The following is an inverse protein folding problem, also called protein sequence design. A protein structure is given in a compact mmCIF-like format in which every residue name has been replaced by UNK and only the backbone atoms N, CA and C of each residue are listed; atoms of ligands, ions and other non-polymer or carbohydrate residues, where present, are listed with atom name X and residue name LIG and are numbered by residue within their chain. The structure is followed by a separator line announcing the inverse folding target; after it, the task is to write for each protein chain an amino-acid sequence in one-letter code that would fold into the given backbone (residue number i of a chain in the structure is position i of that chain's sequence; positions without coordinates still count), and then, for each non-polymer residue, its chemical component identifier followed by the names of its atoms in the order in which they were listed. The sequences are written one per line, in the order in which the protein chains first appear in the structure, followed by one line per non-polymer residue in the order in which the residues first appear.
data_IF_874571374490
#
_entry.id   IF_874571374490
#
_cell.length_a   1.000
_cell.length_b   1.000
_cell.length_c   1.000
_cell.angle_alpha   90.00
_cell.angle_beta   90.00
_cell.angle_gamma   90.00
#
_symmetry.space_group_name_H-M   'P 1'
#
loop_
_entity.id
_entity.type
_entity.pdbx_description
1 polymer ?
#
# COMPACT_ATOMS: atom_id res chain seq x y z
N UNK A 1 26.15 -11.75 -16.30
CA UNK A 1 25.91 -10.91 -15.59
C UNK A 1 25.34 -9.73 -15.81
N UNK A 2 26.39 -9.09 -16.26
CA UNK A 2 26.19 -7.36 -16.55
C UNK A 2 25.15 -7.19 -17.88
N UNK A 3 25.14 -7.76 -19.04
CA UNK A 3 24.33 -8.16 -20.16
C UNK A 3 23.12 -8.06 -19.52
N UNK A 4 22.52 -9.31 -19.00
CA UNK A 4 21.51 -9.34 -17.87
C UNK A 4 20.68 -7.75 -17.39
N UNK A 5 21.06 -7.37 -16.73
CA UNK A 5 21.28 -6.19 -15.62
C UNK A 5 21.08 -5.06 -17.00
N UNK A 6 21.64 -4.81 -17.79
CA UNK A 6 21.27 -3.69 -18.82
C UNK A 6 20.09 -4.06 -19.31
N UNK A 7 20.23 -5.20 -20.12
CA UNK A 7 18.76 -5.31 -21.02
C UNK A 7 17.75 -5.52 -19.76
N UNK A 8 17.90 -5.41 -18.57
CA UNK A 8 16.20 -5.53 -17.49
C UNK A 8 16.44 -4.03 -17.55
N UNK A 9 17.23 -3.32 -16.87
CA UNK A 9 17.39 -1.57 -16.71
C UNK A 9 16.87 -0.67 -18.13
N UNK A 10 16.93 -1.85 -19.05
CA UNK A 10 16.68 -0.80 -20.62
C UNK A 10 15.03 -1.27 -20.81
N UNK A 11 14.70 -1.86 -20.04
CA UNK A 11 13.31 -2.53 -20.12
C UNK A 11 12.26 -1.58 -19.20
N UNK A 12 12.88 -1.19 -18.52
CA UNK A 12 12.10 -0.36 -17.28
C UNK A 12 11.26 1.35 -18.05
N UNK A 13 12.26 1.33 -19.20
CA UNK A 13 11.78 2.62 -20.10
C UNK A 13 10.66 2.66 -20.58
N UNK A 14 10.64 1.52 -21.07
CA UNK A 14 9.45 1.49 -22.04
C UNK A 14 7.89 1.04 -21.24
N UNK A 15 8.33 0.46 -19.96
CA UNK A 15 7.22 -0.24 -18.99
C UNK A 15 6.93 1.29 -18.20
N UNK A 16 7.69 2.23 -17.82
CA UNK A 16 7.03 3.06 -17.31
C UNK A 16 6.09 4.63 -18.06
N UNK A 17 6.66 4.17 -19.44
CA UNK A 17 6.12 4.80 -20.41
C UNK A 17 4.88 4.89 -20.67
N UNK A 18 4.88 3.11 -21.18
CA UNK A 18 3.63 2.70 -20.97
C UNK A 18 2.41 2.57 -20.02
N UNK A 19 2.98 2.57 -18.49
CA UNK A 19 2.32 2.51 -17.57
C UNK A 19 1.60 4.50 -17.72
N UNK A 20 2.59 4.88 -17.41
CA UNK A 20 1.95 6.81 -17.96
C UNK A 20 1.11 7.17 -18.70
N UNK A 21 1.49 6.16 -19.82
CA UNK A 21 0.91 6.81 -21.12
C UNK A 21 -0.88 6.05 -20.93
N UNK A 22 -0.99 4.79 -20.50
CA UNK A 22 -2.37 4.56 -20.09
C UNK A 22 -3.45 4.87 -19.03
N UNK A 23 -2.11 5.16 -18.12
CA UNK A 23 -3.02 6.06 -16.88
C UNK A 23 -3.56 7.39 -17.57
N UNK A 24 -2.52 8.09 -18.10
CA UNK A 24 -3.66 9.34 -19.01
C UNK A 24 -4.73 9.33 -19.56
N UNK A 25 -4.41 8.06 -20.22
CA UNK A 25 -6.01 7.65 -21.22
C UNK A 25 -6.80 7.47 -20.33
N UNK A 26 -6.55 6.61 -19.01
CA UNK A 26 -7.61 5.66 -18.27
C UNK A 26 -7.93 7.82 -17.50
N UNK A 27 -7.54 8.07 -17.11
CA UNK A 27 -7.84 9.76 -16.21
C UNK A 27 -8.70 10.63 -17.29
N UNK A 28 -8.21 10.74 -18.47
CA UNK A 28 -9.05 11.11 -19.57
C UNK A 28 -10.62 10.50 -20.33
N UNK A 29 -10.60 9.16 -20.01
CA UNK A 29 -11.86 8.74 -20.06
C UNK A 29 -12.90 8.37 -18.87
N UNK A 30 -12.62 8.49 -17.83
CA UNK A 30 -12.84 7.85 -16.31
C UNK A 30 -13.86 9.66 -16.63
N UNK A 31 -15.54 9.19 -16.16
CA UNK A 31 -16.27 10.21 -15.93
C UNK A 31 -16.05 10.95 -14.41
N UNK A 32 -15.68 11.73 -13.79
CA UNK A 32 -15.50 12.76 -13.09
C UNK A 32 -13.61 12.70 -12.89
N UNK A 33 -13.79 13.46 -14.30
CA UNK A 33 -12.35 13.79 -14.59
C UNK A 33 -11.61 14.82 -13.39
N UNK A 34 -10.39 15.45 -13.93
CA UNK A 34 -9.80 16.44 -12.52
C UNK A 34 -10.27 17.62 -12.50
N UNK A 35 -11.02 18.25 -13.24
CA UNK A 35 -11.92 19.02 -13.68
C UNK A 35 -13.24 19.01 -12.89
N UNK A 36 -13.81 18.38 -13.15
CA UNK A 36 -15.25 18.23 -12.32
C UNK A 36 -15.23 17.49 -10.63
N UNK A 37 -14.12 17.10 -10.08
CA UNK A 37 -13.46 17.02 -9.04
C UNK A 37 -13.13 18.21 -8.54
N UNK A 38 -12.71 18.85 -9.18
CA UNK A 38 -11.98 20.49 -8.59
C UNK A 38 -13.73 21.60 -8.41
N UNK A 39 -14.12 21.24 -9.20
CA UNK A 39 -15.33 21.85 -9.12
C UNK A 39 -16.21 21.12 -8.18
N UNK A 40 -16.31 19.86 -7.76
CA UNK A 40 -17.00 19.82 -6.80
C UNK A 40 -16.83 20.25 -5.33
N UNK A 41 -15.41 19.92 -5.40
CA UNK A 41 -14.95 20.25 -4.05
C UNK A 41 -14.85 21.89 -3.93
N UNK A 42 -14.38 22.65 -5.10
CA UNK A 42 -15.61 23.81 -4.93
C UNK A 42 -16.74 24.26 -4.00
N UNK A 43 -17.63 23.32 -4.99
CA UNK A 43 -19.47 23.74 -4.34
C UNK A 43 -19.30 22.62 -3.16
N UNK A 44 -18.25 21.88 -2.78
CA UNK A 44 -18.50 21.64 -1.07
C UNK A 44 -17.91 22.59 -0.08
N UNK A 45 -17.16 23.12 -0.31
CA UNK A 45 -17.11 24.25 0.37
C UNK A 45 -17.54 25.31 0.47
N UNK A 46 -18.60 26.23 -0.39
CA UNK A 46 -19.06 27.33 -0.69
C UNK A 46 -20.54 26.73 0.28
N UNK A 47 -21.17 25.40 -0.13
CA UNK A 47 -22.12 25.03 0.44
C UNK A 47 -21.97 24.68 2.18
N UNK A 48 -20.88 25.12 2.74
CA UNK A 48 -20.59 24.79 4.17
C UNK A 48 -20.09 23.53 4.84
N UNK A 49 -18.92 22.99 3.53
CA UNK A 49 -18.55 21.96 3.92
C UNK A 49 -17.67 22.33 5.25
N UNK A 50 -18.02 22.05 6.58
CA UNK A 50 -16.76 22.09 7.69
C UNK A 50 -15.41 21.74 7.07
N UNK A 51 -14.24 22.53 7.34
CA UNK A 51 -13.03 22.75 6.92
C UNK A 51 -12.87 21.51 8.28
N UNK A 52 -12.26 20.14 7.57
CA UNK A 52 -11.88 19.52 8.77
C UNK A 52 -12.49 17.81 8.51
N UNK A 53 -13.22 17.81 7.40
CA UNK A 53 -13.85 16.49 7.17
C UNK A 53 -12.97 15.56 6.04
N UNK A 54 -12.25 15.91 5.53
CA UNK A 54 -11.83 15.25 4.59
C UNK A 54 -10.36 14.05 4.36
N UNK A 55 -10.27 13.87 6.03
CA UNK A 55 -9.41 12.52 5.37
C UNK A 55 -9.40 11.52 5.73
N UNK A 56 -9.91 10.66 5.05
CA UNK A 56 -10.27 9.25 4.79
C UNK A 56 -11.66 8.65 4.67
N UNK A 57 -12.35 9.09 3.74
CA UNK A 57 -13.72 8.56 3.35
C UNK A 57 -13.70 8.21 1.59
N UNK A 58 -13.67 6.96 1.06
CA UNK A 58 -14.22 6.73 -0.39
C UNK A 58 -15.63 6.74 -0.13
N UNK A 59 -16.37 8.13 -0.36
CA UNK A 59 -17.30 8.82 -0.42
C UNK A 59 -18.06 7.97 -1.75
N UNK A 60 -19.17 7.14 -1.06
CA UNK A 60 -19.84 6.46 -1.92
C UNK A 60 -20.88 7.63 -2.51
N UNK A 61 -20.98 8.04 -3.75
CA UNK A 61 -21.72 8.85 -4.41
C UNK A 61 -23.36 8.03 -4.95
N UNK A 62 -23.88 8.75 -3.41
CA UNK A 62 -25.66 9.08 -3.92
C UNK A 62 -25.98 9.41 -4.74
N UNK A 63 -26.35 8.89 -5.91
CA UNK A 63 -26.98 9.04 -7.06
C UNK A 63 -28.36 10.00 -6.80
N UNK A 64 -28.42 11.19 -6.79
CA UNK A 64 -30.47 11.67 -6.51
C UNK A 64 -30.84 11.74 -7.86
N UNK A 65 -31.16 10.95 -8.16
CA UNK A 65 -31.97 11.22 -9.88
C UNK A 65 -33.02 12.20 -9.90
N UNK A 66 -32.48 13.52 -10.09
CA UNK A 66 -33.47 14.86 -10.31
C UNK A 66 -33.31 14.82 -11.85
N UNK A 67 -34.52 14.30 -12.46
CA UNK A 67 -35.42 14.95 -14.20
C UNK A 67 -35.38 16.40 -13.94
N UNK A 68 -34.66 17.55 -14.77
CA UNK A 68 -34.36 18.54 -14.87
C UNK A 68 -33.41 18.42 -16.45
N UNK A 69 -34.19 19.33 -17.40
CA UNK A 69 -33.38 19.99 -18.43
C UNK A 69 -31.90 20.14 -19.01
N UNK A 70 -31.30 19.72 -19.64
CA UNK A 70 -30.50 19.62 -20.17
C UNK A 70 -29.84 21.13 -21.11
N UNK A 71 -28.70 21.58 -20.65
CA UNK A 71 -28.54 22.28 -20.70
C UNK A 71 -26.76 22.38 -21.24
N UNK A 72 -26.16 22.75 -22.20
CA UNK A 72 -24.96 21.83 -22.89
C UNK A 72 -23.97 22.37 -21.80
N UNK A 73 -23.43 21.59 -20.97
CA UNK A 73 -22.21 22.06 -20.39
C UNK A 73 -21.26 20.83 -20.36
N UNK A 74 -20.11 20.61 -21.15
CA UNK A 74 -19.63 19.47 -20.75
C UNK A 74 -18.99 18.84 -19.62
N UNK A 75 -19.68 19.93 -18.36
CA UNK A 75 -19.18 18.64 -17.22
C UNK A 75 -20.32 18.80 -16.33
N UNK A 76 -20.44 17.66 -15.87
CA UNK A 76 -21.47 17.40 -14.81
C UNK A 76 -21.73 17.81 -13.43
N UNK A 77 -20.57 18.69 -12.85
CA UNK A 77 -20.54 19.01 -11.67
C UNK A 77 -20.38 20.81 -11.66
N UNK A 78 -21.04 21.04 -13.09
CA UNK A 78 -21.20 22.60 -13.39
C UNK A 78 -22.64 23.68 -12.87
N UNK A 79 -23.44 22.87 -12.36
CA UNK A 79 -24.78 23.10 -11.82
C UNK A 79 -24.58 24.47 -10.65
N UNK A 80 -24.44 25.87 -10.51
CA UNK A 80 -23.92 26.38 -9.17
C UNK A 80 -22.56 27.64 -9.41
N UNK A 81 -21.93 27.69 -9.97
CA UNK A 81 -20.80 27.83 -9.91
C UNK A 81 -20.82 28.68 -11.33
N UNK A 82 -20.30 30.21 -11.14
CA UNK A 82 -20.18 30.93 -12.28
C UNK A 82 -19.31 30.48 -13.64
N UNK A 83 -19.77 30.25 -14.85
CA UNK A 83 -19.14 30.00 -16.17
C UNK A 83 -17.56 30.37 -15.99
N UNK A 84 -17.05 31.34 -15.37
CA UNK A 84 -15.96 31.92 -14.82
C UNK A 84 -14.77 31.51 -14.79
N UNK A 85 -15.14 31.08 -13.40
CA UNK A 85 -14.82 30.16 -12.34
C UNK A 85 -14.41 28.82 -13.29
N UNK A 86 -14.82 28.03 -13.84
CA UNK A 86 -14.96 26.61 -14.28
C UNK A 86 -13.95 27.08 -15.95
N UNK A 87 -13.96 28.49 -16.11
CA UNK A 87 -13.08 28.47 -17.21
C UNK A 87 -11.36 28.43 -16.75
N UNK A 88 -11.39 29.42 -15.49
CA UNK A 88 -10.82 29.91 -15.30
C UNK A 88 -9.92 28.09 -14.45
N UNK A 89 -10.85 27.37 -13.71
CA UNK A 89 -10.28 25.94 -13.26
C UNK A 89 -9.89 25.10 -14.46
N UNK A 90 -10.46 25.45 -15.99
CA UNK A 90 -10.51 24.29 -16.96
C UNK A 90 -9.14 24.72 -17.62
N UNK A 91 -8.62 26.43 -17.36
CA UNK A 91 -6.88 26.95 -18.00
C UNK A 91 -6.07 26.39 -17.35
N UNK A 92 -6.13 26.68 -15.62
CA UNK A 92 -5.25 26.00 -14.66
C UNK A 92 -4.93 25.07 -14.74
N UNK A 93 -5.59 24.18 -15.17
CA UNK A 93 -5.48 22.06 -15.02
C UNK A 93 -4.74 21.98 -16.87
N UNK A 94 -4.98 23.34 -17.57
CA UNK A 94 -4.30 23.00 -19.16
C UNK A 94 -5.31 22.04 -19.89
N UNK A 95 -6.68 21.95 -19.39
CA UNK A 95 -7.97 21.35 -20.15
C UNK A 95 -8.11 21.98 -21.15
N UNK A 96 -8.05 22.84 -21.91
CA UNK A 96 -8.03 23.88 -22.48
C UNK A 96 -7.57 23.45 -23.74
N UNK A 97 -6.32 22.98 -23.82
CA UNK A 97 -5.16 22.35 -24.85
C UNK A 97 -5.74 20.96 -25.26
N UNK A 98 -5.49 20.49 -26.41
CA UNK A 98 -5.67 19.50 -27.00
C UNK A 98 -4.75 18.20 -26.16
N UNK A 99 -5.33 17.38 -26.15
CA UNK A 99 -4.96 15.98 -25.49
C UNK A 99 -3.49 15.68 -26.03
N UNK A 100 -3.09 15.84 -26.95
CA UNK A 100 -1.07 15.48 -27.18
C UNK A 100 -0.69 16.53 -26.85
N UNK A 101 -0.85 17.55 -26.57
CA UNK A 101 0.00 18.85 -25.97
C UNK A 101 -0.03 18.36 -24.38
N UNK A 102 -1.20 18.00 -23.70
CA UNK A 102 -1.42 18.15 -22.84
C UNK A 102 -0.77 16.21 -22.35
N UNK A 103 -0.60 15.16 -23.07
CA UNK A 103 -0.04 14.86 -22.57
C UNK A 103 1.31 14.84 -23.04
N UNK A 104 2.31 15.40 -23.68
CA UNK A 104 3.71 16.05 -24.34
C UNK A 104 4.08 16.93 -23.12
N UNK A 105 3.52 17.26 -22.33
CA UNK A 105 3.31 18.72 -21.26
C UNK A 105 3.44 17.39 -20.21
N UNK A 106 2.73 16.95 -20.21
CA UNK A 106 2.81 15.73 -18.99
C UNK A 106 3.87 14.96 -18.57
N UNK A 107 4.25 14.50 -19.56
CA UNK A 107 5.59 13.62 -20.16
C UNK A 107 6.79 14.06 -19.38
N UNK A 108 7.08 15.57 -20.26
CA UNK A 108 7.78 16.54 -20.19
C UNK A 108 8.29 16.83 -18.22
N UNK A 109 7.27 17.05 -17.85
CA UNK A 109 7.30 17.77 -16.19
C UNK A 109 7.15 16.46 -16.00
N UNK A 110 6.88 15.27 -15.63
CA UNK A 110 7.60 13.92 -15.32
C UNK A 110 9.12 13.47 -15.41
N UNK A 111 9.28 14.02 -16.16
CA UNK A 111 11.19 13.35 -16.70
C UNK A 111 11.68 14.73 -15.90
N UNK A 112 11.35 15.86 -15.22
CA UNK A 112 12.04 16.64 -14.52
C UNK A 112 11.44 16.47 -12.64
N UNK A 113 10.84 15.28 -12.63
CA UNK A 113 10.28 15.20 -11.49
C UNK A 113 9.26 15.87 -11.02
N UNK A 114 8.25 16.94 -11.53
CA UNK A 114 7.77 18.10 -11.56
C UNK A 114 5.75 17.11 -11.73
N UNK A 115 5.52 16.81 -10.69
CA UNK A 115 4.54 15.96 -10.87
C UNK A 115 2.87 17.09 -10.93
N UNK A 116 2.85 18.45 -10.28
CA UNK A 116 2.57 19.35 -9.90
C UNK A 116 1.69 19.54 -8.37
N UNK A 117 0.62 20.44 -8.63
CA UNK A 117 0.21 20.36 -7.50
C UNK A 117 -1.09 19.63 -6.92
N UNK A 118 -1.38 18.96 -5.88
CA UNK A 118 -2.23 18.13 -5.10
C UNK A 118 -3.50 19.05 -5.63
N UNK A 119 -4.73 17.88 -5.98
CA UNK A 119 -6.29 18.24 -6.49
C UNK A 119 -6.80 18.21 -4.72
N UNK A 120 -6.50 17.71 -4.05
CA UNK A 120 -7.35 17.70 -2.84
C UNK A 120 -6.66 18.31 -1.72
N UNK A 121 -5.40 18.29 -1.99
CA UNK A 121 -4.44 19.26 -0.81
C UNK A 121 -3.89 20.33 -1.03
N UNK A 122 -3.72 21.52 -0.29
CA UNK A 122 -2.77 22.55 -1.17
C UNK A 122 -1.40 22.63 -0.55
N UNK A 123 -0.88 21.62 -1.42
CA UNK A 123 0.38 21.26 -1.49
C UNK A 123 0.70 20.51 -2.87
N UNK A 124 2.31 20.61 -2.85
CA UNK A 124 2.94 19.76 -3.92
C UNK A 124 2.76 18.11 -3.89
N UNK A 125 2.49 17.57 -4.37
CA UNK A 125 2.14 15.94 -4.83
C UNK A 125 3.52 15.85 -4.65
N UNK A 126 4.67 16.46 -4.81
CA UNK A 126 6.19 15.67 -4.33
C UNK A 126 6.41 16.05 -3.02
N UNK A 127 5.69 16.78 -2.53
CA UNK A 127 5.49 17.40 -1.12
C UNK A 127 4.93 15.90 -0.20
N UNK A 128 3.83 16.04 -0.60
CA UNK A 128 2.88 14.79 0.22
C UNK A 128 3.89 13.18 0.25
N UNK A 129 4.48 13.60 -1.06
CA UNK A 129 5.46 11.74 -0.97
C UNK A 129 6.22 11.83 -0.08
N UNK A 130 7.22 12.97 0.27
CA UNK A 130 8.12 13.53 1.01
C UNK A 130 7.71 13.07 2.47
N UNK A 131 6.31 13.83 2.79
CA UNK A 131 5.62 13.71 4.11
C UNK A 131 5.46 12.30 4.43
N UNK A 132 5.38 11.70 3.37
CA UNK A 132 4.56 10.00 3.35
C UNK A 132 5.69 9.10 3.57
N UNK A 133 6.39 9.27 2.95
CA UNK A 133 7.37 8.38 2.59
C UNK A 133 8.12 7.72 3.83
N UNK A 134 8.66 8.62 4.82
CA UNK A 134 8.64 7.82 6.01
C UNK A 134 8.36 6.69 6.86
N UNK A 135 6.87 6.85 6.87
CA UNK A 135 6.05 6.45 7.26
C UNK A 135 5.15 4.54 6.75
N UNK A 136 5.45 5.31 5.05
CA UNK A 136 5.51 4.10 4.37
C UNK A 136 6.58 2.94 4.67
N UNK A 137 8.07 3.77 4.48
CA UNK A 137 8.95 3.24 4.74
C UNK A 137 9.23 2.21 5.76
N UNK A 138 8.92 2.93 6.88
CA UNK A 138 8.77 2.35 8.31
C UNK A 138 7.89 1.30 8.68
N UNK A 139 6.45 1.41 8.09
CA UNK A 139 5.48 0.01 7.97
C UNK A 139 6.17 -0.59 7.37
N UNK A 140 6.40 -0.58 6.08
CA UNK A 140 6.87 -1.75 5.10
C UNK A 140 7.88 -2.58 5.39
N UNK A 141 9.33 -1.61 5.81
CA UNK A 141 10.59 -2.31 6.70
C UNK A 141 10.43 -3.26 8.02
N UNK A 142 9.13 -2.63 8.68
CA UNK A 142 9.12 -3.63 10.05
C UNK A 142 8.26 -4.91 9.67
N UNK A 143 7.19 -4.61 9.00
CA UNK A 143 6.00 -5.39 8.68
C UNK A 143 6.74 -6.76 7.96
N UNK A 144 7.65 -6.17 6.55
CA UNK A 144 8.62 -6.91 6.21
C UNK A 144 9.39 -7.64 7.47
N UNK A 145 10.49 -7.66 7.93
CA UNK A 145 10.94 -7.75 8.58
C UNK A 145 10.58 -9.00 9.31
N UNK A 146 9.45 -8.52 10.31
CA UNK A 146 8.97 -9.71 10.99
C UNK A 146 8.11 -10.85 10.12
N UNK A 147 7.65 -10.11 9.52
CA UNK A 147 7.27 -11.37 8.37
C UNK A 147 7.91 -12.68 8.03
N UNK A 148 9.02 -12.07 7.74
CA UNK A 148 9.97 -12.75 6.97
C UNK A 148 10.76 -14.02 8.08
N UNK A 149 11.33 -12.93 9.68
CA UNK A 149 11.73 -13.66 10.71
C UNK A 149 10.79 -14.76 11.47
N UNK A 150 9.43 -14.38 11.16
CA UNK A 150 8.44 -15.22 11.70
C UNK A 150 8.01 -16.33 10.86
N UNK A 151 7.61 -16.22 9.68
CA UNK A 151 7.44 -17.15 8.89
C UNK A 151 7.75 -17.93 8.36
N UNK A 152 9.06 -17.80 8.02
CA UNK A 152 10.13 -18.63 7.13
C UNK A 152 10.52 -20.07 8.64
N UNK A 153 11.02 -19.80 9.40
CA UNK A 153 11.58 -20.72 10.44
C UNK A 153 10.04 -21.23 10.75
N UNK A 154 8.87 -20.68 10.80
CA UNK A 154 7.82 -21.37 11.48
C UNK A 154 7.13 -22.49 10.16
N UNK A 155 7.32 -22.07 8.81
CA UNK A 155 6.76 -23.00 7.53
C UNK A 155 7.72 -23.77 7.59
N UNK A 156 9.23 -23.75 7.94
CA UNK A 156 10.55 -24.59 7.78
C UNK A 156 9.53 -26.12 8.95
N UNK A 157 9.43 -25.21 9.86
CA UNK A 157 9.03 -26.08 11.02
C UNK A 157 8.16 -27.23 10.80
N UNK A 158 6.68 -26.44 10.30
CA UNK A 158 5.61 -26.94 9.58
C UNK A 158 5.99 -27.98 8.29
N UNK A 159 6.76 -27.64 7.65
CA UNK A 159 7.61 -28.54 6.49
C UNK A 159 7.81 -30.17 7.11
N UNK A 160 8.91 -29.72 8.11
CA UNK A 160 9.58 -31.40 8.50
C UNK A 160 8.98 -31.97 9.38
N UNK A 161 7.91 -31.12 10.26
CA UNK A 161 6.48 -31.99 10.80
C UNK A 161 5.21 -31.69 10.45
N UNK A 162 5.02 -31.79 9.01
CA UNK A 162 4.31 -32.18 8.37
C UNK A 162 2.95 -33.05 8.81
N UNK A 163 1.77 -32.93 8.95
CA UNK A 163 0.87 -34.41 9.67
C UNK A 163 0.69 -34.53 11.02
N UNK A 164 1.87 -33.88 11.66
CA UNK A 164 2.00 -33.42 13.27
C UNK A 164 0.62 -32.42 13.88
N UNK A 165 0.31 -32.45 15.26
CA UNK A 165 -0.35 -31.52 16.00
C UNK A 165 -0.08 -30.53 15.48
N UNK A 166 1.05 -30.17 16.09
CA UNK A 166 1.79 -28.83 15.46
C UNK A 166 1.66 -28.43 14.43
N UNK A 167 1.70 -29.24 13.47
CA UNK A 167 1.37 -28.44 12.29
C UNK A 167 -0.52 -28.13 11.50
N UNK A 168 -1.08 -29.01 11.81
CA UNK A 168 -2.56 -29.28 12.02
C UNK A 168 -3.12 -27.68 12.67
N UNK A 169 -2.45 -27.60 13.77
CA UNK A 169 -3.24 -26.79 15.03
C UNK A 169 -2.21 -25.10 14.43
N UNK A 170 -1.55 -24.99 14.10
CA UNK A 170 -0.52 -23.85 13.70
C UNK A 170 -1.40 -23.81 12.65
N UNK A 171 -1.54 -24.23 11.67
CA UNK A 171 -2.31 -24.24 10.26
C UNK A 171 -4.05 -23.52 10.43
N UNK A 172 -4.52 -24.09 11.30
CA UNK A 172 -6.00 -23.71 11.75
C UNK A 172 -5.70 -22.34 12.60
N UNK A 173 -5.01 -21.97 12.99
CA UNK A 173 -4.60 -20.68 13.73
C UNK A 173 -4.39 -19.84 12.33
N UNK A 174 -3.57 -19.83 11.68
CA UNK A 174 -2.77 -19.26 10.96
C UNK A 174 -4.23 -19.03 9.48
N UNK A 175 -4.89 -19.61 9.29
CA UNK A 175 -6.13 -19.50 8.41
C UNK A 175 -7.07 -18.90 9.10
N UNK A 176 -7.64 -18.64 9.78
CA UNK A 176 -8.81 -18.31 11.28
C UNK A 176 -8.22 -16.66 11.03
N UNK A 177 -6.74 -16.41 11.50
CA UNK A 177 -6.15 -15.03 11.02
C UNK A 177 -6.41 -14.42 9.64
N UNK A 178 -6.09 -15.28 8.66
CA UNK A 178 -6.08 -15.29 7.31
C UNK A 178 -7.28 -14.81 6.56
N UNK A 179 -8.70 -15.71 7.26
CA UNK A 179 -9.83 -14.89 6.98
C UNK A 179 -10.34 -13.48 7.67
N UNK A 180 -9.61 -13.13 8.45
CA UNK A 180 -10.26 -11.97 8.70
C UNK A 180 -9.90 -10.72 8.11
N UNK A 181 -10.26 -9.63 7.05
CA UNK A 181 -9.94 -8.76 6.26
C UNK A 181 -8.36 -8.02 7.52
N UNK A 182 -7.58 -7.32 6.84
CA UNK A 182 -6.71 -6.81 7.22
C UNK A 182 -7.38 -5.53 8.05
N UNK A 183 -7.85 -4.70 7.31
CA UNK A 183 -8.56 -3.48 7.83
C UNK A 183 -9.55 -3.14 9.01
N UNK A 184 -10.39 -4.66 8.85
CA UNK A 184 -11.35 -5.14 10.43
C UNK A 184 -10.43 -5.26 11.45
N UNK A 185 -9.39 -5.83 11.37
CA UNK A 185 -8.28 -6.19 12.35
C UNK A 185 -7.77 -4.85 12.54
N UNK A 186 -7.18 -3.85 11.69
CA UNK A 186 -6.67 -2.94 12.56
C UNK A 186 -7.63 -2.03 12.94
N UNK A 187 -8.75 -2.16 12.67
CA UNK A 187 -10.29 -1.17 13.58
C UNK A 187 -10.17 -2.10 14.87
N UNK A 188 -10.57 -3.09 14.62
CA UNK A 188 -10.01 -3.60 16.07
C UNK A 188 -9.28 -3.78 16.89
N UNK A 189 -8.25 -3.55 16.49
CA UNK A 189 -7.02 -3.12 17.29
C UNK A 189 -7.19 -1.80 18.10
N UNK A 190 -7.46 -0.49 16.80
CA UNK A 190 -7.38 0.70 17.69
C UNK A 190 -8.94 1.34 18.39
N UNK A 191 -9.98 0.12 18.42
CA UNK A 191 -10.88 0.55 18.91
C UNK A 191 -10.74 -0.23 20.47
N UNK A 192 -9.92 -1.27 20.42
CA UNK A 192 -9.66 -2.32 22.04
C UNK A 192 -8.62 -0.91 22.60
N UNK A 193 -7.06 -1.16 22.06
CA UNK A 193 -5.95 -0.83 22.28
C UNK A 193 -5.88 1.24 22.32
N UNK A 194 -5.94 1.84 21.26
CA UNK A 194 -5.95 2.87 20.90
C UNK A 194 -7.05 4.17 20.86
N UNK A 195 -8.40 3.53 20.76
CA UNK A 195 -9.18 4.79 20.88
C UNK A 195 -10.14 5.10 21.89
N UNK A 196 -9.39 4.77 22.89
CA UNK A 196 -10.09 5.43 24.71
C UNK A 196 -10.99 4.43 24.72
N UNK A 197 -12.07 3.67 24.20
CA UNK A 197 -13.08 3.04 24.53
C UNK A 197 -12.90 1.59 25.39
N UNK A 198 -11.91 0.99 25.13
CA UNK A 198 -11.52 -0.30 26.21
C UNK A 198 -9.72 0.48 27.24
N UNK A 199 -9.07 0.37 26.11
CA UNK A 199 -7.82 0.17 27.09
C UNK A 199 -6.74 1.49 25.75
N UNK A 200 -6.93 2.23 26.50
CA UNK A 200 -5.94 3.77 25.89
C UNK A 200 -4.05 3.64 26.20
N UNK A 201 -3.63 2.55 25.54
CA UNK A 201 -2.37 1.95 25.72
C UNK A 201 -1.22 2.13 24.46
N UNK A 202 -1.75 2.61 23.19
CA UNK A 202 -1.30 2.83 21.90
C UNK A 202 -1.87 4.31 21.34
N UNK A 203 -0.87 5.20 20.86
CA UNK A 203 -0.90 6.47 20.22
C UNK A 203 -1.93 6.17 18.71
N UNK A 204 -3.11 6.81 18.64
CA UNK A 204 -4.09 6.53 17.51
C UNK A 204 -3.28 7.44 16.29
N UNK A 205 -2.29 8.18 16.15
CA UNK A 205 -2.03 8.78 14.73
C UNK A 205 -0.39 9.30 15.58
N UNK A 206 0.16 9.66 14.13
CA UNK A 206 1.76 9.95 14.07
C UNK A 206 2.58 8.51 14.11
N UNK A 207 3.87 8.67 13.52
CA UNK A 207 4.94 8.32 13.62
C UNK A 207 5.48 8.20 14.90
N UNK A 208 5.78 8.94 16.08
CA UNK A 208 6.24 9.75 17.09
C UNK A 208 5.52 10.71 17.71
N UNK A 209 5.64 10.79 19.20
CA UNK A 209 5.06 11.65 20.07
C UNK A 209 5.17 13.16 19.30
N UNK A 210 4.46 14.29 19.98
CA UNK A 210 4.78 15.97 19.34
C UNK A 210 6.05 16.38 20.05
N UNK A 211 6.17 15.47 21.46
CA UNK A 211 7.63 15.91 21.94
C UNK A 211 9.27 15.09 22.17
N UNK A 212 9.13 14.30 20.60
CA UNK A 212 10.28 13.49 20.77
C UNK A 212 11.56 13.91 20.41
N UNK A 213 11.59 15.21 20.13
CA UNK A 213 13.22 16.12 19.77
C UNK A 213 13.39 16.39 20.79
N UNK A 214 12.79 16.55 22.16
CA UNK A 214 13.15 16.79 23.25
C UNK A 214 13.72 15.07 24.01
N UNK A 215 13.16 14.17 23.43
CA UNK A 215 13.22 12.94 24.23
C UNK A 215 14.75 12.35 23.96
N UNK A 216 15.41 11.99 25.21
CA UNK A 216 16.62 11.19 24.92
C UNK A 216 16.58 10.04 24.13
N UNK A 217 17.95 9.70 23.47
CA UNK A 217 18.02 8.90 22.32
C UNK A 217 17.41 7.58 22.73
N UNK A 218 17.23 6.91 23.33
CA UNK A 218 16.64 5.32 23.88
C UNK A 218 15.14 5.90 24.02
N UNK A 219 14.64 6.87 24.44
CA UNK A 219 13.09 6.99 24.55
C UNK A 219 12.87 7.59 23.20
N UNK A 220 13.53 8.05 22.32
CA UNK A 220 12.93 8.16 21.24
C UNK A 220 12.94 7.03 19.99
N UNK A 221 13.50 5.76 20.67
CA UNK A 221 13.57 4.76 19.95
C UNK A 221 11.94 3.86 20.24
N UNK A 222 12.14 3.58 21.59
CA UNK A 222 10.59 3.51 22.25
C UNK A 222 9.53 3.88 22.09
N UNK A 223 9.58 5.31 22.16
CA UNK A 223 8.38 6.48 21.14
C UNK A 223 8.31 5.78 19.72
N UNK A 224 9.31 5.76 19.05
CA UNK A 224 8.74 5.14 18.00
C UNK A 224 7.98 4.32 17.64
N UNK A 225 8.73 2.58 18.25
CA UNK A 225 8.49 1.66 18.25
C UNK A 225 6.95 1.08 18.90
N UNK A 226 6.52 2.08 19.63
CA UNK A 226 5.34 2.45 20.21
C UNK A 226 4.03 2.86 19.25
N UNK A 227 4.31 3.98 18.53
CA UNK A 227 3.41 4.28 17.65
C UNK A 227 3.34 3.87 16.63
N UNK A 228 4.27 2.57 15.99
CA UNK A 228 4.14 1.07 14.72
C UNK A 228 3.60 0.33 15.19
N UNK A 229 4.06 0.07 16.95
CA UNK A 229 3.09 -1.94 16.61
C UNK A 229 2.00 -1.75 16.26
N UNK A 230 0.66 -0.84 16.09
CA UNK A 230 -0.36 -1.56 15.93
C UNK A 230 -0.56 -1.19 14.30
N UNK A 231 0.01 -0.35 13.79
CA UNK A 231 -0.15 -0.70 12.36
C UNK A 231 0.22 -1.81 11.81
N UNK A 232 2.09 -1.84 12.32
CA UNK A 232 2.69 -3.32 11.75
C UNK A 232 2.45 -4.45 12.25
N UNK A 233 0.98 -4.46 13.27
CA UNK A 233 0.56 -5.78 14.04
C UNK A 233 -0.42 -6.18 12.69
N UNK A 234 -1.18 -5.38 12.44
CA UNK A 234 -2.01 -5.25 11.79
C UNK A 234 -1.70 -5.57 10.35
N UNK A 235 -0.71 -4.74 9.73
CA UNK A 235 -0.26 -5.03 7.87
C UNK A 235 0.40 -6.72 8.59
N UNK A 236 0.89 -7.49 9.35
CA UNK A 236 1.74 -8.50 9.65
C UNK A 236 0.58 -9.73 9.08
N UNK A 237 -0.34 -9.80 10.03
CA UNK A 237 -1.32 -10.92 9.84
C UNK A 237 -1.82 -11.20 8.36
N UNK A 238 -1.97 -10.36 7.40
CA UNK A 238 -1.85 -10.60 5.96
C UNK A 238 -1.02 -11.40 4.96
N UNK A 239 0.24 -10.65 5.53
CA UNK A 239 1.31 -11.23 4.66
C UNK A 239 2.47 -12.94 5.69
N UNK A 240 1.95 -12.68 6.88
CA UNK A 240 2.84 -13.97 7.54
C UNK A 240 2.10 -14.96 7.57
N UNK A 241 0.42 -15.38 6.59
CA UNK A 241 -0.14 -16.74 6.66
C UNK A 241 0.28 -17.08 5.23
N UNK A 242 0.23 -16.30 4.17
CA UNK A 242 0.66 -16.13 2.53
C UNK A 242 1.93 -16.96 2.90
N UNK A 243 3.22 -15.92 3.36
CA UNK A 243 4.81 -16.93 3.40
C UNK A 243 5.09 -17.62 4.21
N UNK A 244 3.54 -18.01 5.17
CA UNK A 244 4.30 -19.40 6.06
C UNK A 244 3.94 -19.86 5.13
N UNK A 245 2.48 -20.08 4.90
CA UNK A 245 2.44 -21.68 3.76
C UNK A 245 3.45 -21.46 2.44
N UNK A 246 3.22 -20.89 1.95
CA UNK A 246 4.67 -20.81 1.03
C UNK A 246 5.49 -21.70 1.26
N UNK A 247 6.01 -20.83 2.12
CA UNK A 247 7.48 -21.34 2.69
C UNK A 247 7.33 -22.81 3.26
N UNK A 248 5.95 -23.31 3.99
CA UNK A 248 5.87 -25.38 4.10
C UNK A 248 5.86 -25.69 2.88
N UNK A 249 5.29 -25.27 2.18
CA UNK A 249 4.83 -25.81 0.46
C UNK A 249 6.06 -26.42 -0.13
N UNK A 250 7.06 -24.95 -0.22
CA UNK A 250 8.41 -25.25 -1.22
C UNK A 250 9.42 -26.01 -0.08
N UNK A 251 9.38 -25.99 0.66
CA UNK A 251 10.13 -27.41 1.65
C UNK A 251 9.43 -28.48 2.14
N UNK A 252 8.33 -28.66 1.63
CA UNK A 252 7.61 -30.31 1.47
C UNK A 252 8.40 -31.09 0.17
N UNK A 253 7.80 -29.81 -1.06
CA UNK A 253 8.05 -30.46 -2.09
C UNK A 253 9.89 -30.61 -2.83
N UNK A 254 10.36 -29.97 -1.45
CA UNK A 254 12.12 -29.98 -2.06
C UNK A 254 12.24 -31.01 -0.67
N UNK A 255 11.72 -31.47 0.05
CA UNK A 255 12.42 -32.11 1.41
C UNK A 255 12.05 -33.96 0.64
N UNK A 256 10.90 -34.07 -0.69
CA UNK A 256 10.69 -35.42 -1.07
C UNK A 256 11.24 -35.51 -2.34
N UNK A 257 12.14 -34.27 -2.67
CA UNK A 257 13.20 -34.75 -3.88
C UNK A 257 14.35 -36.27 -3.94
N UNK A 258 14.40 -36.68 -5.37
CA UNK A 258 15.53 -37.30 -4.80
C UNK A 258 17.28 -37.65 -4.54
N UNK A 259 17.44 -36.39 -4.59
CA UNK A 259 18.85 -35.82 -3.85
C UNK A 259 18.87 -35.81 -2.56
N UNK A 260 17.89 -35.81 -1.75
CA UNK A 260 17.35 -35.47 -0.24
C UNK A 260 17.48 -37.31 0.23
N UNK A 261 16.80 -37.79 -0.36
CA UNK A 261 16.70 -39.54 -0.25
C UNK A 261 18.13 -39.62 -0.61
N UNK A 262 19.07 -39.56 -1.55
CA UNK A 262 20.56 -40.09 -1.67
C UNK A 262 21.36 -40.02 -0.57
N UNK A 263 21.03 -38.37 -0.06
CA UNK A 263 21.89 -37.72 0.86
C UNK A 263 21.83 -38.66 2.30
N UNK A 264 20.50 -38.99 2.56
CA UNK A 264 20.26 -39.80 3.57
C UNK A 264 21.02 -41.44 3.42
N UNK A 265 20.66 -41.60 2.43
CA UNK A 265 20.84 -43.32 2.01
C UNK A 265 22.88 -43.01 2.20
N UNK A 266 23.50 -42.03 1.96
CA UNK A 266 25.02 -41.71 2.44
C UNK A 266 25.23 -41.38 3.63
N UNK A 267 24.45 -41.49 4.59
CA UNK A 267 24.61 -41.07 6.00
C UNK A 267 24.74 -39.68 6.35
N UNK A 268 24.16 -38.96 5.54
CA UNK A 268 24.33 -37.50 5.62
C UNK A 268 23.23 -37.30 7.10
N UNK A 269 23.54 -36.39 8.16
CA UNK A 269 22.39 -35.86 9.25
C UNK A 269 21.18 -34.93 8.76
N UNK A 270 20.07 -35.24 9.12
CA UNK A 270 19.20 -34.51 8.66
C UNK A 270 19.33 -32.73 8.99
N UNK A 271 20.04 -32.44 9.77
CA UNK A 271 20.13 -30.68 10.09
C UNK A 271 21.17 -30.64 8.75
N UNK A 272 21.89 -31.07 8.47
CA UNK A 272 22.57 -30.81 7.77
C UNK A 272 22.35 -31.00 5.92
N UNK A 273 21.35 -32.34 5.93
CA UNK A 273 20.27 -32.20 4.43
C UNK A 273 19.67 -31.16 4.50
N UNK A 274 18.86 -30.36 5.60
CA UNK A 274 18.18 -29.45 5.53
C UNK A 274 18.41 -28.21 5.28
N UNK A 275 19.37 -27.86 6.18
CA UNK A 275 20.36 -26.32 5.72
C UNK A 275 21.26 -26.45 5.06
N UNK A 276 22.01 -27.67 5.02
CA UNK A 276 22.56 -27.44 3.73
C UNK A 276 22.36 -27.56 2.23
N UNK A 277 21.34 -28.32 1.78
CA UNK A 277 20.89 -28.62 0.45
C UNK A 277 19.50 -28.31 0.40
N UNK A 278 18.73 -28.83 1.15
CA UNK A 278 17.30 -28.16 1.28
C UNK A 278 16.64 -27.21 1.18
N UNK A 279 16.99 -26.15 2.16
CA UNK A 279 16.90 -24.93 2.38
C UNK A 279 17.60 -23.81 1.01
N UNK A 280 18.55 -24.06 0.73
CA UNK A 280 19.08 -23.33 -0.58
C UNK A 280 18.43 -23.29 -1.67
N UNK A 281 17.72 -24.93 -1.61
CA UNK A 281 16.67 -25.32 -2.83
C UNK A 281 15.22 -24.58 -2.86
N UNK A 282 14.79 -24.41 -1.93
CA UNK A 282 13.37 -24.50 -1.57
C UNK A 282 13.28 -23.14 -1.58
N UNK A 283 14.41 -21.67 -0.93
CA UNK A 283 14.61 -20.68 -0.98
C UNK A 283 14.36 -19.78 -2.10
N UNK A 284 15.31 -20.58 -3.52
CA UNK A 284 15.00 -20.68 -4.75
C UNK A 284 13.20 -20.27 -5.70
#
# INVERSE_FOLDING_TARGET
MGSYLIRRLLLVIPTLWAIITINFFIVQIAPGGPVDQAIAAIEFNQRGGMPGAGDGGMGASHARTGAGNISEGHYRGGRGLDPEVIAEITHRYGFDKPLHERYLKMLGDYLRFDFGDSLFRSASVLQLIKDSLPVSVSLGLWSTLIIYLVSIPLGIRKAVSNGSRFDIWSSTLIIIGYAIPAFLFAILLIVIFAGGSYFDLFPLRGLVSPNFDTLPWYQKILDYLWHITLPVLATVIGGFAALTMLTKNSFLDEIRKQYVVTARAKGVGEKQILWGHVFRNAML
#
